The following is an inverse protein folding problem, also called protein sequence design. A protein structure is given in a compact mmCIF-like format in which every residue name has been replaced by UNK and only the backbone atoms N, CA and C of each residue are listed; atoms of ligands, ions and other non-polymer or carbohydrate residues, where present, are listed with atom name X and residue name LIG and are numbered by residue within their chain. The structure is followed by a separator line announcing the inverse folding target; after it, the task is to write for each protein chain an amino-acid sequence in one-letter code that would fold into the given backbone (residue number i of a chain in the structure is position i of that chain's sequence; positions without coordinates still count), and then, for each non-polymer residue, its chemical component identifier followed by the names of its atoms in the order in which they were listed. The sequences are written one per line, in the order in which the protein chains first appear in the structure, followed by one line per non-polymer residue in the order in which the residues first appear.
data_IF_218339483625
#
_entry.id   IF_218339483625
#
_cell.length_a   1.000
_cell.length_b   1.000
_cell.length_c   1.000
_cell.angle_alpha   90.00
_cell.angle_beta   90.00
_cell.angle_gamma   90.00
#
_symmetry.space_group_name_H-M   'P 1'
#
loop_
_entity.id
_entity.type
_entity.pdbx_description
1 polymer ?
#
# COMPACT_ATOMS: atom_id res chain seq x y z
N UNK A 1 -9.59 -6.95 4.95
CA UNK A 1 -8.28 -6.07 4.45
C UNK A 1 -7.81 -6.19 3.16
N UNK A 2 -8.20 -4.84 2.76
CA UNK A 2 -7.65 -4.61 1.24
C UNK A 2 -6.09 -4.40 0.87
N UNK A 3 -5.16 -5.01 0.70
CA UNK A 3 -3.55 -5.37 0.06
C UNK A 3 -3.13 -4.89 -1.18
N UNK A 4 -2.57 -3.74 -1.25
CA UNK A 4 -2.38 -3.22 -2.77
C UNK A 4 -0.91 -3.19 -2.68
N UNK A 5 -0.81 -4.00 -3.52
CA UNK A 5 0.50 -4.55 -3.57
C UNK A 5 1.12 -5.44 -2.62
N UNK A 6 0.50 -6.57 -2.84
CA UNK A 6 0.71 -7.69 -1.87
C UNK A 6 1.61 -8.73 -2.75
N UNK A 7 1.91 -8.80 -3.85
CA UNK A 7 2.87 -9.93 -4.54
C UNK A 7 3.98 -9.65 -4.54
N UNK A 8 4.95 -9.01 -3.55
CA UNK A 8 6.16 -8.94 -2.61
C UNK A 8 6.29 -8.03 -1.71
N UNK A 9 7.72 -8.81 -1.32
CA UNK A 9 7.93 -7.35 -0.52
C UNK A 9 6.98 -7.32 0.84
N UNK A 10 7.01 -6.17 1.13
CA UNK A 10 6.62 -5.33 2.45
C UNK A 10 5.39 -5.75 2.67
N UNK A 11 4.13 -6.02 1.34
CA UNK A 11 2.71 -6.04 1.40
C UNK A 11 2.91 -7.87 1.31
N UNK A 12 3.47 -8.69 0.69
CA UNK A 12 3.53 -9.56 0.90
C UNK A 12 3.82 -10.75 2.59
N UNK A 13 4.95 -10.09 2.88
CA UNK A 13 4.90 -10.24 3.97
C UNK A 13 3.82 -9.91 5.41
N UNK A 14 3.32 -8.40 4.78
CA UNK A 14 2.46 -8.27 5.39
C UNK A 14 0.86 -9.18 5.58
N UNK A 15 0.84 -9.47 4.39
CA UNK A 15 -0.59 -10.53 4.30
C UNK A 15 -0.21 -11.57 5.20
N UNK A 16 1.03 -12.29 5.46
CA UNK A 16 1.37 -13.83 5.81
C UNK A 16 0.93 -13.13 7.36
N UNK A 17 1.07 -12.09 7.79
CA UNK A 17 0.99 -11.89 9.58
C UNK A 17 -0.58 -11.55 9.61
N UNK A 18 -1.00 -11.24 8.69
CA UNK A 18 -2.58 -10.22 8.76
C UNK A 18 -3.28 -11.87 8.77
N UNK A 19 -3.38 -12.95 7.94
CA UNK A 19 -3.28 -13.83 7.39
C UNK A 19 -3.57 -14.92 9.19
N UNK A 20 -2.65 -15.36 9.16
CA UNK A 20 -2.43 -15.68 10.55
C UNK A 20 -2.58 -15.13 11.96
N UNK A 21 -3.52 -13.89 12.13
CA UNK A 21 -3.95 -12.74 12.66
C UNK A 21 -5.83 -13.14 12.50
N UNK A 22 -6.22 -14.22 11.77
CA UNK A 22 -7.71 -14.07 11.11
C UNK A 22 -8.56 -13.26 10.12
N UNK A 23 -7.44 -12.32 9.89
CA UNK A 23 -8.16 -10.85 8.74
C UNK A 23 -8.78 -11.51 7.44
N UNK A 24 -9.52 -11.22 6.84
CA UNK A 24 -10.41 -11.80 5.74
C UNK A 24 -9.27 -10.39 5.09
N UNK A 25 -8.52 -11.30 4.05
CA UNK A 25 -7.70 -10.72 2.71
C UNK A 25 -8.49 -10.35 1.36
N UNK A 26 -8.37 -8.99 0.99
CA UNK A 26 -8.19 -9.29 -0.35
C UNK A 26 -6.98 -8.61 -1.06
N UNK A 27 -6.71 -9.80 -1.98
CA UNK A 27 -4.80 -9.56 -2.44
C UNK A 27 -5.06 -8.88 -3.85
N UNK A 28 -4.23 -7.23 -3.72
CA UNK A 28 -3.93 -6.91 -5.36
C UNK A 28 -2.64 -6.73 -5.72
N UNK A 29 -2.55 -7.03 -6.86
CA UNK A 29 -1.13 -6.37 -7.43
C UNK A 29 -1.54 -6.49 -9.31
N UNK A 30 -1.02 -6.29 -9.54
CA UNK A 30 -0.71 -6.52 -11.12
C UNK A 30 -0.33 -8.10 -11.62
N UNK A 31 0.67 -8.44 -10.63
CA UNK A 31 0.58 -10.16 -11.22
C UNK A 31 -0.34 -11.16 -10.41
N UNK A 32 -1.38 -11.15 -11.14
CA UNK A 32 -2.13 -12.61 -10.72
C UNK A 32 -1.50 -13.95 -10.01
N UNK A 33 -0.48 -13.60 -11.30
CA UNK A 33 0.99 -15.61 -10.45
C UNK A 33 0.53 -15.17 -9.89
N UNK A 34 1.65 -14.44 -9.00
CA UNK A 34 2.28 -14.04 -7.48
C UNK A 34 1.61 -13.94 -7.01
N UNK A 35 -0.21 -13.40 -7.08
CA UNK A 35 -0.75 -13.50 -5.76
C UNK A 35 -1.50 -14.89 -5.77
N UNK A 36 -1.72 -15.37 -6.27
CA UNK A 36 -2.02 -17.16 -6.51
C UNK A 36 -1.07 -17.76 -5.67
N UNK A 37 0.39 -17.50 -6.05
CA UNK A 37 1.52 -18.52 -5.71
C UNK A 37 1.44 -18.10 -4.04
N UNK A 38 1.29 -16.79 -3.65
CA UNK A 38 0.99 -16.31 -2.11
C UNK A 38 -0.08 -16.77 -1.86
N UNK A 39 -1.70 -16.94 -2.28
CA UNK A 39 -2.65 -17.29 -1.46
C UNK A 39 -2.45 -18.44 -0.94
N UNK A 40 -1.72 -19.88 -1.91
CA UNK A 40 -1.44 -20.90 -1.85
C UNK A 40 -0.76 -20.74 -0.68
N UNK A 41 0.15 -19.96 -0.68
CA UNK A 41 1.02 -20.01 1.07
C UNK A 41 -0.10 -19.71 2.32
N UNK A 42 -0.99 -19.13 2.44
CA UNK A 42 -1.58 -18.46 3.36
C UNK A 42 -2.51 -19.86 4.19
N UNK A 43 -2.67 -19.10 5.25
CA UNK A 43 -3.85 -20.48 6.30
C UNK A 43 -4.83 -20.26 5.37
N UNK A 44 -5.10 -19.51 5.14
CA UNK A 44 -6.50 -19.17 4.80
C UNK A 44 -7.21 -19.01 3.07
N UNK A 45 -8.03 -19.60 2.00
CA UNK A 45 -8.16 -18.93 1.02
C UNK A 45 -9.09 -17.27 1.22
N UNK A 46 -8.25 -16.58 0.23
CA UNK A 46 -8.66 -14.86 -0.02
C UNK A 46 -8.87 -14.45 -1.09
N UNK A 47 -9.60 -13.64 -1.34
CA UNK A 47 -10.06 -12.60 -2.46
C UNK A 47 -8.56 -12.02 -3.15
N UNK A 48 -8.68 -12.89 -4.54
CA UNK A 48 -7.85 -12.29 -5.37
C UNK A 48 -7.95 -11.11 -6.36
N UNK A 49 -7.88 -9.76 -6.66
CA UNK A 49 -7.99 -9.21 -7.18
C UNK A 49 -6.93 -8.33 -8.15
N UNK A 50 -6.40 -8.92 -9.50
CA UNK A 50 -5.62 -7.76 -10.17
C UNK A 50 -5.74 -6.37 -10.61
N UNK A 51 -4.68 -5.46 -10.10
CA UNK A 51 -4.59 -4.37 -10.19
C UNK A 51 -3.88 -3.56 -11.09
N UNK A 52 -3.83 -3.25 -11.88
CA UNK A 52 -2.83 -2.28 -13.09
C UNK A 52 -3.13 -0.66 -12.13
N UNK A 53 -2.43 -0.22 -11.23
CA UNK A 53 -2.98 1.12 -10.31
C UNK A 53 -2.66 2.35 -11.66
N UNK A 54 -1.54 2.55 -13.17
CA UNK A 54 -1.94 2.85 -13.98
C UNK A 54 -3.35 3.27 -14.85
N UNK A 55 -4.18 2.39 -14.49
CA UNK A 55 -5.40 2.03 -15.25
C UNK A 55 -6.83 2.60 -14.48
N UNK A 56 -6.88 3.71 -14.70
CA UNK A 56 -7.55 5.03 -13.59
C UNK A 56 -9.29 3.42 -14.34
N UNK A 57 -9.50 3.22 -14.64
CA UNK A 57 -11.11 2.58 -14.92
C UNK A 57 -10.90 1.38 -14.27
N UNK A 58 -9.65 0.77 -14.34
CA UNK A 58 -9.39 -0.75 -13.24
C UNK A 58 -9.69 -0.08 -11.98
N UNK A 59 -8.95 0.62 -11.77
CA UNK A 59 -9.24 1.58 -10.37
C UNK A 59 -10.38 2.09 -9.58
N UNK A 60 -10.99 3.24 -10.67
CA UNK A 60 -12.68 2.96 -10.69
C UNK A 60 -13.44 1.45 -10.10
N UNK A 61 -13.70 0.83 -11.20
CA UNK A 61 -14.03 -0.70 -11.23
C UNK A 61 -14.26 -1.18 -10.07
N UNK A 62 -12.74 -1.75 -9.18
CA UNK A 62 -12.86 -2.26 -8.46
C UNK A 62 -13.13 -1.72 -6.93
N UNK A 63 -12.45 -0.38 -6.73
CA UNK A 63 -13.38 0.41 -6.34
C UNK A 63 -15.44 0.34 -5.70
N UNK A 64 -15.68 0.24 -6.94
CA UNK A 64 -16.43 0.10 -6.92
C UNK A 64 -17.35 -1.22 -6.48
N UNK A 65 -16.33 -2.27 -7.18
CA UNK A 65 -17.12 -3.54 -6.88
C UNK A 65 -16.39 -3.64 -5.25
N UNK A 66 -15.76 -3.14 -4.46
CA UNK A 66 -15.70 -3.23 -3.12
C UNK A 66 -16.15 -2.66 -2.47
N UNK A 67 -17.08 -1.49 -2.45
CA UNK A 67 -17.61 -0.71 -1.86
C UNK A 67 -19.43 -1.43 -1.81
N UNK A 68 -19.48 -2.32 -3.10
CA UNK A 68 -20.71 -3.01 -3.47
C UNK A 68 -21.13 -4.18 -2.57
N UNK A 69 -19.63 -4.70 -1.59
CA UNK A 69 -19.72 -5.72 -0.88
C UNK A 69 -20.42 -5.57 0.59
N UNK A 70 -21.10 -6.74 1.02
CA UNK A 70 -21.58 -6.44 2.42
C UNK A 70 -20.27 -6.84 3.63
N UNK A 71 -19.58 -5.44 3.65
CA UNK A 71 -18.60 -5.79 4.50
C UNK A 71 -18.92 -4.73 5.86
N UNK A 72 -18.66 -5.12 7.29
CA UNK A 72 -19.18 -4.17 8.54
C UNK A 72 -17.78 -2.63 7.89
N UNK A 73 -16.67 -3.66 7.88
CA UNK A 73 -15.22 -2.08 8.35
C UNK A 73 -14.18 -2.86 7.12
N UNK A 74 -13.31 -1.51 7.00
CA UNK A 74 -12.78 -1.86 5.34
C UNK A 74 -11.51 -1.20 6.01
N UNK A 75 -10.37 -1.58 5.97
CA UNK A 75 -8.98 -1.55 5.77
C UNK A 75 -8.53 -1.48 4.44
N UNK A 76 -7.78 -0.48 4.21
CA UNK A 76 -7.08 -0.32 2.56
C UNK A 76 -5.70 -0.06 2.86
N UNK A 77 -4.70 -0.82 2.63
CA UNK A 77 -3.19 -1.18 3.17
C UNK A 77 -2.73 -0.57 1.37
N UNK A 78 -2.16 0.99 1.28
CA UNK A 78 -1.60 1.36 -0.09
C UNK A 78 0.28 0.70 0.14
N UNK A 79 0.45 -0.56 -0.32
CA UNK A 79 1.96 -0.67 -0.46
C UNK A 79 2.60 -0.76 -1.34
N UNK A 80 1.69 -0.19 -2.70
CA UNK A 80 2.25 -0.66 -3.81
C UNK A 80 3.14 0.75 -3.99
N UNK A 81 4.12 0.60 -5.32
CA UNK A 81 5.28 1.72 -5.47
C UNK A 81 5.87 0.99 -6.83
N UNK A 82 6.01 1.77 -7.83
CA UNK A 82 7.26 1.70 -8.95
C UNK A 82 8.37 2.64 -8.22
N UNK A 83 9.77 2.06 -9.25
CA UNK A 83 10.85 3.34 -8.94
C UNK A 83 11.50 2.48 -9.83
N UNK A 84 12.91 3.88 -10.40
CA UNK A 84 14.05 3.21 -11.85
C UNK A 84 14.65 4.07 -11.13
N UNK A 85 15.88 3.49 -10.47
CA UNK A 85 16.98 4.73 -10.32
C UNK A 85 17.72 4.45 -11.44
N UNK A 86 17.06 5.54 -12.67
CA UNK A 86 17.89 5.58 -13.67
C UNK A 86 17.54 6.79 -14.20
N UNK A 87 18.51 7.76 -15.74
CA UNK A 87 18.02 8.43 -15.94
C UNK A 87 16.96 8.77 -17.21
N UNK A 88 17.03 7.50 -17.07
CA UNK A 88 15.23 7.11 -18.05
C UNK A 88 13.70 7.10 -17.70
N UNK A 89 14.20 7.13 -16.35
CA UNK A 89 12.76 7.27 -15.64
C UNK A 89 11.68 7.66 -16.35
N UNK A 90 10.50 6.68 -16.61
CA UNK A 90 9.06 7.23 -16.93
C UNK A 90 8.28 8.08 -15.60
N UNK A 91 8.56 9.42 -15.30
CA UNK A 91 7.83 10.08 -14.67
C UNK A 91 6.36 9.98 -14.68
N UNK A 92 5.80 9.98 -15.45
CA UNK A 92 4.66 9.40 -15.71
C UNK A 92 4.01 8.11 -15.16
N UNK A 93 4.48 7.32 -15.79
CA UNK A 93 4.27 5.95 -14.98
C UNK A 93 4.69 5.78 -13.53
N UNK A 94 5.41 6.54 -12.98
CA UNK A 94 6.01 6.31 -11.71
C UNK A 94 4.70 7.50 -10.75
N UNK A 95 4.20 8.35 -11.46
CA UNK A 95 3.12 9.82 -10.60
C UNK A 95 1.80 8.86 -10.53
N UNK A 96 1.36 7.72 -11.91
CA UNK A 96 0.20 7.28 -12.29
C UNK A 96 0.00 6.31 -11.40
N UNK A 97 1.18 5.46 -11.21
CA UNK A 97 1.02 4.44 -9.70
C UNK A 97 1.10 4.73 -8.82
N UNK A 98 2.02 5.43 -8.58
CA UNK A 98 2.72 5.91 -6.92
C UNK A 98 1.26 6.63 -6.36
N UNK A 99 0.79 7.62 -7.20
CA UNK A 99 -0.20 8.76 -6.37
C UNK A 99 -1.36 8.22 -7.34
N UNK A 100 -2.02 8.44 -8.71
CA UNK A 100 -3.31 8.40 -8.87
C UNK A 100 -4.07 7.62 -8.77
N UNK A 101 -3.19 6.24 -8.83
CA UNK A 101 -4.29 4.89 -8.38
C UNK A 101 -4.49 5.03 -7.41
N UNK A 102 -3.77 5.09 -6.28
CA UNK A 102 -4.34 5.71 -4.87
C UNK A 102 -5.65 7.02 -5.03
N UNK A 103 -4.91 7.57 -5.73
CA UNK A 103 -6.95 9.17 -5.77
C UNK A 103 -7.66 8.79 -6.37
N UNK A 104 -7.61 7.72 -7.30
CA UNK A 104 -8.59 6.75 -8.21
C UNK A 104 -9.22 6.16 -7.15
N UNK A 105 -8.41 5.10 -6.43
CA UNK A 105 -9.33 4.45 -5.60
C UNK A 105 -10.07 5.00 -4.09
N UNK A 106 -9.33 6.46 -3.67
CA UNK A 106 -9.97 7.37 -2.77
C UNK A 106 -11.07 7.94 -2.91
N UNK A 107 -10.97 8.26 -4.46
CA UNK A 107 -12.43 8.83 -4.84
C UNK A 107 -13.47 8.35 -4.71
N UNK A 108 -13.82 6.64 -4.58
CA UNK A 108 -14.70 5.67 -4.47
C UNK A 108 -15.34 5.76 -3.35
N UNK A 109 -13.80 5.31 -2.52
CA UNK A 109 -13.66 4.45 -0.95
C UNK A 109 -13.87 5.07 -0.03
N UNK A 110 -13.45 6.47 -0.18
CA UNK A 110 -13.34 7.33 0.90
C UNK A 110 -14.59 7.74 1.69
N UNK A 111 -16.00 7.80 0.79
CA UNK A 111 -16.67 7.90 1.29
C UNK A 111 -17.39 6.90 2.09
N UNK A 112 -17.51 5.38 1.25
CA UNK A 112 -17.56 4.69 2.14
C UNK A 112 -16.99 4.52 3.68
N UNK A 113 -15.54 4.47 3.76
CA UNK A 113 -14.68 4.78 5.25
C UNK A 113 -15.27 5.36 5.77
N UNK A 114 -15.94 6.57 5.43
CA UNK A 114 -16.76 7.45 6.14
C UNK A 114 -18.03 6.53 7.07
N UNK A 115 -18.27 5.70 6.57
CA UNK A 115 -19.68 5.62 6.63
C UNK A 115 -19.61 4.16 7.29
N UNK A 116 -18.16 3.64 7.37
CA UNK A 116 -18.22 2.18 7.77
C UNK A 116 -18.31 2.05 9.33
N UNK A 117 -17.85 1.25 10.32
CA UNK A 117 -17.54 0.84 11.24
C UNK A 117 -15.97 1.71 11.74
N UNK A 118 -15.82 2.36 13.09
CA UNK A 118 -14.80 3.22 13.88
C UNK A 118 -13.80 2.14 13.95
N UNK A 119 -13.84 0.82 12.58
CA UNK A 119 -12.50 -0.24 12.99
C UNK A 119 -12.26 -0.19 11.57
N UNK A 120 -12.85 1.22 10.49
CA UNK A 120 -11.96 1.18 9.55
C UNK A 120 -10.70 2.02 9.18
N UNK A 121 -9.24 1.48 8.69
CA UNK A 121 -7.99 2.28 8.55
C UNK A 121 -7.55 2.30 7.04
N UNK A 122 -7.26 3.77 7.01
CA UNK A 122 -6.39 3.67 5.96
C UNK A 122 -5.05 3.98 5.79
N UNK A 123 -3.89 2.98 5.53
CA UNK A 123 -2.75 2.69 5.88
C UNK A 123 -1.70 3.05 4.36
N UNK A 124 -1.12 4.26 4.30
CA UNK A 124 -0.60 4.76 3.27
C UNK A 124 1.19 4.37 3.35
N UNK A 125 1.68 3.68 2.53
CA UNK A 125 3.20 3.61 2.63
C UNK A 125 3.96 4.47 1.66
N UNK A 126 4.33 5.15 2.72
CA UNK A 126 5.43 6.29 2.12
C UNK A 126 6.91 5.89 2.23
N UNK A 127 7.93 6.38 2.67
CA UNK A 127 9.15 6.53 2.79
C UNK A 127 10.39 7.73 3.63
N UNK A 128 11.32 6.98 4.02
CA UNK A 128 12.04 8.09 4.50
C UNK A 128 12.41 9.18 3.57
N UNK A 129 12.63 8.84 2.20
CA UNK A 129 12.67 9.79 1.18
C UNK A 129 11.69 11.12 0.92
N UNK A 130 10.51 10.47 1.00
CA UNK A 130 9.73 11.99 1.26
C UNK A 130 9.88 13.34 2.00
N UNK A 131 10.95 13.06 3.24
CA UNK A 131 11.49 13.83 4.26
C UNK A 131 12.59 14.42 3.49
N UNK A 132 13.36 14.11 2.94
CA UNK A 132 14.43 14.76 2.39
C UNK A 132 14.78 13.22 0.44
N UNK A 133 14.85 14.22 -0.55
CA UNK A 133 15.21 13.41 -1.66
C UNK A 133 16.31 12.66 -2.10
N UNK A 134 16.54 11.66 -2.71
CA UNK A 134 18.09 10.96 -3.51
C UNK A 134 18.03 11.55 -4.02
N UNK A 135 19.59 11.46 -4.54
CA UNK A 135 20.17 11.25 -6.08
C UNK A 135 19.55 10.43 -7.08
N UNK A 136 18.77 10.37 -8.10
CA UNK A 136 18.66 9.59 -9.04
C UNK A 136 17.31 9.00 -8.71
N UNK A 137 16.59 9.04 -7.61
CA UNK A 137 15.50 9.27 -7.52
C UNK A 137 14.17 10.15 -7.41
N UNK A 138 14.30 10.93 -8.39
CA UNK A 138 13.63 12.28 -8.34
C UNK A 138 11.93 12.06 -7.69
N UNK A 139 11.57 11.39 -9.29
CA UNK A 139 10.27 11.22 -9.17
C UNK A 139 9.29 10.21 -8.04
N UNK A 140 10.39 9.45 -7.84
CA UNK A 140 10.13 8.20 -6.55
C UNK A 140 9.83 8.79 -5.29
N UNK A 141 10.73 9.79 -5.00
CA UNK A 141 10.86 10.70 -3.47
C UNK A 141 9.54 11.74 -3.53
N UNK A 142 9.43 12.99 -5.02
CA UNK A 142 8.50 13.39 -5.25
C UNK A 142 7.15 12.81 -4.93
N UNK A 143 7.13 11.75 -5.12
CA UNK A 143 5.66 11.33 -5.12
C UNK A 143 5.31 10.36 -4.02
N UNK A 144 6.53 10.04 -2.89
CA UNK A 144 6.48 9.49 -1.59
C UNK A 144 6.45 10.82 -0.58
N UNK A 145 6.88 11.88 -1.23
CA UNK A 145 6.62 12.91 -0.36
C UNK A 145 5.14 13.28 -0.57
N UNK A 146 4.59 13.34 -1.58
CA UNK A 146 3.63 13.57 -2.01
C UNK A 146 1.53 12.85 -0.98
N UNK A 147 2.25 11.79 -1.05
CA UNK A 147 1.35 10.37 -0.25
C UNK A 147 1.41 10.90 1.47
N UNK A 148 2.71 11.19 1.73
CA UNK A 148 2.92 11.54 2.71
C UNK A 148 1.80 12.87 3.54
N UNK A 149 2.01 13.62 2.76
CA UNK A 149 1.31 14.88 2.60
C UNK A 149 -0.11 14.66 2.66
N UNK A 150 -0.45 13.86 1.50
CA UNK A 150 -2.00 13.17 1.75
C UNK A 150 -2.12 12.67 2.75
N UNK A 151 -1.63 11.69 3.30
CA UNK A 151 -1.71 10.70 4.29
C UNK A 151 -2.17 11.71 5.72
N UNK A 152 -1.31 13.23 5.91
CA UNK A 152 -1.57 13.83 6.72
C UNK A 152 -2.45 14.68 6.85
N UNK A 153 -2.61 14.81 5.36
CA UNK A 153 -4.15 16.02 5.24
C UNK A 153 -5.34 14.95 5.52
N UNK A 154 -5.47 13.62 5.23
CA UNK A 154 -6.95 12.64 5.73
C UNK A 154 -7.06 12.10 6.83
N UNK A 155 -5.39 11.84 7.71
CA UNK A 155 -5.73 11.97 9.39
C UNK A 155 -6.42 13.17 10.23
N UNK A 156 -6.05 14.81 9.42
CA UNK A 156 -6.93 15.31 9.82
C UNK A 156 -8.27 15.42 9.98
N UNK A 157 -8.60 15.57 8.34
CA UNK A 157 -10.02 15.49 7.71
C UNK A 157 -10.68 14.58 8.54
N UNK A 158 -10.23 13.17 8.76
CA UNK A 158 -10.98 11.98 8.78
C UNK A 158 -10.75 11.32 10.48
N UNK A 159 -10.39 12.58 11.32
CA UNK A 159 -10.26 12.31 12.96
C UNK A 159 -11.44 11.59 13.43
N UNK A 160 -10.92 10.41 14.18
CA UNK A 160 -12.41 10.01 14.28
C UNK A 160 -13.27 9.09 14.02
N UNK A 161 -13.26 9.03 13.03
CA UNK A 161 -14.02 8.31 11.73
C UNK A 161 -13.60 7.48 11.19
N UNK A 162 -11.91 8.06 10.69
CA UNK A 162 -11.34 6.67 10.00
C UNK A 162 -9.71 6.82 10.42
N UNK A 163 -9.53 5.45 10.86
CA UNK A 163 -7.62 5.85 11.52
C UNK A 163 -6.70 5.45 10.23
N UNK A 164 -6.46 6.80 9.83
CA UNK A 164 -5.60 6.90 8.83
C UNK A 164 -3.76 6.88 9.20
N UNK A 165 -3.27 6.11 8.94
CA UNK A 165 -1.51 5.74 9.14
C UNK A 165 -1.18 6.08 8.00
N UNK A 166 0.45 6.97 8.22
CA UNK A 166 1.14 6.91 7.43
C UNK A 166 2.45 6.05 7.72
N UNK A 167 2.74 5.17 7.01
CA UNK A 167 4.30 4.74 7.00
C UNK A 167 5.34 5.04 6.39
N UNK A 168 6.11 5.44 7.04
CA UNK A 168 7.78 5.99 6.07
C UNK A 168 8.81 5.25 6.61
N UNK A 169 9.36 3.48 6.10
CA UNK A 169 10.18 2.89 6.10
C UNK A 169 11.65 3.69 5.58
N UNK A 170 12.61 3.38 6.11
CA UNK A 170 13.63 3.00 5.75
C UNK A 170 14.15 2.01 4.64
N UNK A 171 15.03 1.81 4.50
CA UNK A 171 16.16 0.58 3.42
C UNK A 171 15.34 -0.83 3.95
N UNK A 172 14.55 -1.57 3.29
CA UNK A 172 13.55 -2.34 3.73
C UNK A 172 14.02 -3.76 2.40
N UNK A 173 14.73 -4.84 2.28
CA UNK A 173 15.17 -6.04 1.50
C UNK A 173 13.91 -6.59 1.20
N UNK A 174 13.82 -6.02 -0.41
CA UNK A 174 12.62 -6.33 -1.27
C UNK A 174 12.81 -5.77 -2.77
N UNK A 175 12.29 -6.58 -3.93
CA UNK A 175 12.84 -6.41 -5.05
C UNK A 175 13.12 -4.78 -5.67
N UNK A 176 12.20 -4.11 -5.35
CA UNK A 176 12.42 -2.49 -4.89
C UNK A 176 13.38 -1.50 -4.80
N UNK A 177 14.47 -2.77 -3.71
CA UNK A 177 15.41 -2.26 -2.86
C UNK A 177 16.23 -2.95 -3.73
N UNK A 178 16.55 -3.96 -4.20
CA UNK A 178 17.42 -5.11 -4.70
C UNK A 178 17.85 -4.03 -6.47
N UNK A 179 17.10 -3.22 -6.95
CA UNK A 179 17.54 -2.18 -8.13
C UNK A 179 18.32 -1.10 -7.07
N UNK A 180 18.80 -0.93 -6.15
CA UNK A 180 19.69 -0.06 -5.69
C UNK A 180 21.21 -0.47 -5.89
N UNK A 181 22.17 0.70 -6.88
CA UNK A 181 23.73 -0.30 -6.34
C UNK A 181 24.47 0.74 -5.43
N UNK A 182 23.81 1.35 -4.80
CA UNK A 182 24.54 1.92 -3.04
C UNK A 182 24.05 1.16 -1.81
N UNK A 183 25.04 2.17 -1.40
CA UNK A 183 25.07 1.20 0.05
C UNK A 183 23.72 1.21 0.82
N UNK A 184 22.89 0.58 1.29
CA UNK A 184 21.81 0.39 2.50
C UNK A 184 21.93 0.61 4.03
N UNK A 185 22.55 1.74 4.54
CA UNK A 185 22.63 1.24 5.89
C UNK A 185 21.16 1.04 6.73
N UNK A 186 21.66 0.04 7.67
CA UNK A 186 20.35 -0.22 8.75
C UNK A 186 19.14 -1.11 7.69
N UNK A 187 19.37 -1.50 6.50
CA UNK A 187 18.68 -2.42 6.14
C UNK A 187 17.83 -3.63 6.82
N UNK A 188 16.47 -3.76 7.00
CA UNK A 188 15.49 -4.46 7.46
C UNK A 188 15.25 -5.45 7.00
N UNK A 189 14.91 -7.02 6.82
CA UNK A 189 13.50 -7.89 6.54
C UNK A 189 12.30 -7.04 6.26
N UNK A 190 11.70 -7.74 4.31
CA UNK A 190 10.45 -7.07 4.73
C UNK A 190 9.40 -7.86 6.12
N UNK A 191 10.07 -9.40 6.33
CA UNK A 191 9.00 -9.45 7.28
C UNK A 191 9.08 -8.78 8.54
N UNK A 192 10.33 -8.26 8.77
CA UNK A 192 10.26 -7.42 10.07
C UNK A 192 9.60 -5.95 9.78
N UNK A 193 10.23 -5.28 8.66
CA UNK A 193 9.20 -4.35 8.24
C UNK A 193 7.39 -4.41 8.62
N UNK A 194 7.15 -5.67 7.95
CA UNK A 194 5.53 -6.49 8.24
C UNK A 194 5.16 -6.34 9.31
N UNK A 195 5.74 -6.85 10.41
CA UNK A 195 5.40 -7.36 11.87
C UNK A 195 5.29 -6.00 12.36
N UNK A 196 6.12 -4.80 12.41
CA UNK A 196 5.82 -3.53 13.27
C UNK A 196 4.78 -3.21 12.51
N UNK A 197 4.51 -3.35 11.14
CA UNK A 197 3.23 -2.43 10.77
C UNK A 197 1.79 -3.63 10.66
N UNK A 198 1.50 -4.41 10.90
CA UNK A 198 0.71 -5.55 11.49
C UNK A 198 0.09 -4.65 12.80
N UNK A 199 1.40 -4.70 13.91
CA UNK A 199 1.44 -4.31 15.26
C UNK A 199 0.77 -3.16 15.29
N UNK A 200 1.24 -2.06 14.41
CA UNK A 200 0.66 -0.64 14.50
C UNK A 200 -0.78 -0.81 13.79
N UNK A 201 -1.61 -1.77 13.18
CA UNK A 201 -2.75 -2.03 12.16
C UNK A 201 -3.45 -2.02 14.24
N UNK A 202 -3.48 -3.13 14.68
CA UNK A 202 -3.85 -3.47 15.88
C UNK A 202 -3.92 -2.07 17.24
N UNK A 203 -2.79 -1.81 16.76
CA UNK A 203 -2.80 -0.34 18.03
C UNK A 203 -4.25 1.02 17.40
N UNK A 204 -5.34 1.02 18.42
CA UNK A 204 -5.85 2.16 18.33
C UNK A 204 -4.99 3.10 18.60
N UNK A 205 -4.46 3.78 18.26
CA UNK A 205 -3.06 5.32 18.70
C UNK A 205 -3.35 6.08 17.72
#
# INVERSE_FOLDING_TARGET
TLIIGASSGIGKELAKKLDAQGYNLILSSRNEEKLNQLNNELINDHEIIPLDLSDKDQCLKISRDIINKEIDSLSIVFMSATYSPDDTTDYENVINVNILGLLHILSITKEFLKNTNDSSQLIICSSLVAYKGLPYSQPYSMTKAALYNLASSLHIELKGIVDVKVITPGFVKTPLTDKNSFPMPLIISADSAASIIAKGMDSNK
#
